data_IF_822550692566
#
_entry.id   IF_822550692566
#
_cell.length_a   1.000
_cell.length_b   1.000
_cell.length_c   1.000
_cell.angle_alpha   90.00
_cell.angle_beta   90.00
_cell.angle_gamma   90.00
#
_symmetry.space_group_name_H-M   'P 1'
#
loop_
_entity.id
_entity.type
_entity.pdbx_description
1 polymer ?
#
# COMPACT_ATOMS: atom_id res chain seq x y z
N UNK A 1 -12.07 9.09 53.00
CA UNK A 1 -11.98 10.27 51.83
C UNK A 1 -11.34 9.63 50.55
N UNK A 2 -11.62 9.10 49.55
CA UNK A 2 -11.58 7.84 48.31
C UNK A 2 -10.83 8.39 47.44
N UNK A 3 -9.65 8.29 47.30
CA UNK A 3 -8.60 8.95 46.59
C UNK A 3 -9.02 8.12 44.60
N UNK A 4 -9.67 8.72 44.06
CA UNK A 4 -10.23 8.45 42.62
C UNK A 4 -8.85 8.68 41.51
N UNK A 5 -7.87 7.45 40.84
CA UNK A 5 -7.26 7.31 40.22
C UNK A 5 -7.97 7.47 39.45
N UNK A 6 -7.89 8.16 38.38
CA UNK A 6 -8.23 8.50 36.91
C UNK A 6 -7.86 7.04 36.06
N UNK A 7 -7.58 6.53 35.57
CA UNK A 7 -7.75 4.88 34.81
C UNK A 7 -8.49 5.93 33.30
N UNK A 8 -7.46 6.68 32.27
CA UNK A 8 -7.95 6.65 31.23
C UNK A 8 -7.90 5.84 30.85
N UNK A 9 -8.73 4.90 30.18
CA UNK A 9 -9.04 3.34 29.23
C UNK A 9 -8.93 4.31 27.87
N UNK A 10 -8.25 4.42 27.30
CA UNK A 10 -8.44 4.84 25.54
C UNK A 10 -8.89 3.18 24.98
N UNK A 11 -9.81 3.23 24.88
CA UNK A 11 -10.54 1.54 23.88
C UNK A 11 -9.90 2.39 22.66
N UNK A 12 -8.66 1.63 22.06
CA UNK A 12 -8.27 1.38 20.58
C UNK A 12 -9.13 0.66 20.05
N UNK A 13 -9.71 1.20 19.21
CA UNK A 13 -11.18 0.58 18.28
C UNK A 13 -10.14 -0.35 17.26
N UNK A 14 -9.62 -1.24 17.02
CA UNK A 14 -8.71 -1.77 16.15
C UNK A 14 -9.94 -2.32 15.30
N UNK A 15 -10.27 -2.01 14.41
CA UNK A 15 -10.89 -2.14 13.22
C UNK A 15 -9.68 -3.72 13.13
N UNK A 16 -10.02 -4.84 12.98
CA UNK A 16 -9.20 -5.84 12.33
C UNK A 16 -10.21 -6.34 11.67
N UNK A 17 -9.77 -6.28 10.41
CA UNK A 17 -10.76 -6.67 8.82
C UNK A 17 -10.15 -8.36 8.96
N UNK A 18 -10.55 -9.20 9.72
CA UNK A 18 -10.43 -11.06 8.94
C UNK A 18 -10.31 -10.88 7.52
N UNK A 19 -9.42 -10.58 7.20
CA UNK A 19 -9.58 -10.98 5.45
C UNK A 19 -8.98 -12.31 5.06
N UNK A 20 -10.21 -12.83 4.77
CA UNK A 20 -10.33 -14.78 4.50
C UNK A 20 -9.42 -14.68 3.13
N UNK A 21 -8.50 -15.57 3.48
CA UNK A 21 -7.16 -15.31 2.04
C UNK A 21 -7.66 -16.15 0.97
N UNK A 22 -8.85 -15.31 0.25
CA UNK A 22 -9.11 -16.15 -1.34
C UNK A 22 -8.36 -15.79 -1.80
N UNK A 23 -8.20 -16.24 -2.77
CA UNK A 23 -7.55 -16.19 -4.45
C UNK A 23 -7.73 -15.14 -5.57
N UNK A 24 -7.48 -14.55 -6.09
CA UNK A 24 -8.26 -13.73 -7.24
C UNK A 24 -8.39 -12.21 -6.39
N UNK A 25 -9.75 -11.28 -6.81
CA UNK A 25 -9.67 -10.43 -6.23
C UNK A 25 -10.70 -10.85 -5.42
N UNK A 26 -11.08 -9.77 -4.23
CA UNK A 26 -11.65 -9.95 -3.38
C UNK A 26 -12.91 -8.38 -3.06
N UNK A 27 -13.91 -7.92 -2.91
CA UNK A 27 -14.80 -6.73 -2.81
C UNK A 27 -14.17 -6.50 -1.51
N UNK A 28 -14.05 -5.07 -1.49
CA UNK A 28 -13.64 -4.74 -0.16
C UNK A 28 -15.00 -4.58 0.94
N UNK A 29 -15.00 -4.36 2.03
CA UNK A 29 -15.84 -4.34 3.27
C UNK A 29 -16.61 -2.94 2.65
N UNK A 30 -18.12 -3.02 3.56
CA UNK A 30 -19.04 -1.63 3.23
C UNK A 30 -18.11 -0.43 3.40
N UNK A 31 -18.06 0.71 2.92
CA UNK A 31 -17.23 1.90 3.03
C UNK A 31 -15.97 1.66 2.70
N UNK A 32 -15.18 1.01 2.29
CA UNK A 32 -13.97 0.34 2.27
C UNK A 32 -13.62 0.27 0.59
N UNK A 33 -12.59 0.86 0.45
CA UNK A 33 -11.88 0.79 -0.94
C UNK A 33 -10.56 -0.48 -0.94
N UNK A 34 -10.20 -1.40 -2.09
CA UNK A 34 -9.42 -2.39 -1.89
C UNK A 34 -8.35 -1.56 -3.10
N UNK A 35 -6.83 -1.75 -2.46
CA UNK A 35 -5.85 -1.23 -3.32
C UNK A 35 -4.75 -2.56 -3.88
N UNK A 36 -4.60 -2.96 -4.90
CA UNK A 36 -3.37 -4.05 -4.92
C UNK A 36 -1.93 -3.44 -5.38
N UNK A 37 -1.14 -3.40 -4.83
CA UNK A 37 0.06 -3.28 -5.54
C UNK A 37 0.47 -4.64 -5.94
N UNK A 38 0.89 -4.73 -6.97
CA UNK A 38 1.37 -5.72 -7.99
C UNK A 38 2.33 -5.74 -8.19
N UNK A 39 3.35 -6.84 -8.69
CA UNK A 39 4.61 -6.39 -9.14
C UNK A 39 4.56 -7.93 -10.01
N UNK A 40 4.28 -7.47 -11.51
CA UNK A 40 4.55 -8.75 -12.53
C UNK A 40 6.02 -8.90 -13.08
N UNK A 41 6.94 -8.49 -12.87
CA UNK A 41 8.00 -8.64 -12.95
C UNK A 41 9.09 -9.26 -12.25
N UNK A 42 9.65 -10.50 -12.58
CA UNK A 42 10.54 -11.36 -11.74
C UNK A 42 12.17 -10.67 -11.73
N UNK A 43 12.73 -9.43 -12.35
CA UNK A 43 13.27 -8.88 -12.53
C UNK A 43 13.56 -8.38 -11.31
N UNK A 44 15.63 -8.47 -10.90
CA UNK A 44 15.37 -7.84 -9.46
C UNK A 44 14.69 -8.12 -8.83
N UNK A 45 14.68 -9.66 -8.55
CA UNK A 45 13.96 -10.50 -7.85
C UNK A 45 14.68 -10.70 -6.19
N UNK A 46 15.98 -10.35 -5.98
CA UNK A 46 16.27 -10.08 -4.52
C UNK A 46 15.81 -8.58 -4.07
N UNK A 47 15.12 -7.82 -4.75
CA UNK A 47 14.84 -6.56 -4.36
C UNK A 47 13.46 -6.25 -3.51
N UNK A 48 13.36 -6.14 -2.32
CA UNK A 48 12.38 -5.51 -1.45
C UNK A 48 12.03 -3.97 -1.34
N UNK A 49 10.54 -3.74 -0.60
CA UNK A 49 10.22 -2.78 -1.34
C UNK A 49 9.35 -2.62 0.57
N UNK A 50 9.89 -1.56 0.83
CA UNK A 50 8.87 -1.06 1.89
C UNK A 50 7.36 -0.70 1.76
N UNK A 51 6.47 -0.48 2.08
CA UNK A 51 4.96 0.07 1.93
C UNK A 51 4.38 0.58 2.78
N UNK A 52 3.79 1.97 2.45
CA UNK A 52 3.21 2.83 3.81
C UNK A 52 1.78 3.52 3.45
N UNK A 53 1.02 3.46 4.40
CA UNK A 53 0.07 4.32 4.30
C UNK A 53 -0.13 5.10 5.44
N UNK A 54 -0.13 6.83 4.76
CA UNK A 54 0.03 7.74 5.18
C UNK A 54 1.43 7.43 6.24
N UNK A 55 1.38 7.36 7.29
CA UNK A 55 2.93 6.58 8.52
C UNK A 55 2.37 5.79 9.07
N UNK A 56 2.26 4.88 8.35
CA UNK A 56 1.77 3.84 9.07
C UNK A 56 3.23 3.03 7.79
N UNK A 57 3.74 1.70 8.73
CA UNK A 57 4.63 0.85 7.49
C UNK A 57 3.07 -0.40 7.54
N UNK A 58 3.12 -0.93 6.45
CA UNK A 58 1.80 -1.86 6.08
C UNK A 58 2.22 -2.87 6.09
N UNK A 59 3.20 -2.84 5.31
CA UNK A 59 4.27 -4.31 4.51
C UNK A 59 5.22 -4.08 3.76
N UNK A 60 6.38 -5.35 3.61
CA UNK A 60 7.38 -5.23 2.79
C UNK A 60 7.21 -6.65 2.14
N UNK A 61 7.23 -6.53 0.66
CA UNK A 61 7.79 -7.70 -0.40
C UNK A 61 8.74 -7.47 -1.41
N UNK A 62 8.91 -8.47 -1.91
CA UNK A 62 10.04 -8.63 -2.86
C UNK A 62 9.50 -9.71 -3.91
N UNK A 63 9.98 -10.01 -5.35
CA UNK A 63 9.98 -10.83 -6.61
C UNK A 63 8.55 -10.64 -6.85
N UNK A 64 8.46 -11.50 -8.19
CA UNK A 64 7.28 -11.25 -8.61
C UNK A 64 6.21 -11.54 -7.91
N UNK A 65 5.41 -10.83 -6.86
CA UNK A 65 4.01 -11.45 -5.93
C UNK A 65 3.07 -9.79 -5.76
N UNK A 66 2.03 -10.05 -4.98
CA UNK A 66 1.42 -8.46 -4.51
C UNK A 66 0.75 -9.04 -3.24
N UNK A 67 0.33 -7.48 -3.14
CA UNK A 67 -0.14 -7.14 -1.72
C UNK A 67 -1.93 -6.91 -2.07
N UNK A 68 -2.39 -7.38 -1.52
CA UNK A 68 -4.07 -6.22 -1.18
C UNK A 68 -4.16 -5.67 0.01
N UNK A 69 -4.07 -4.47 -0.35
CA UNK A 69 -4.45 -3.73 1.04
C UNK A 69 -5.84 -3.03 1.00
N UNK A 70 -6.98 -2.86 2.03
CA UNK A 70 -7.93 -2.52 2.43
C UNK A 70 -8.28 -1.48 3.79
N UNK A 71 -8.85 -0.09 3.17
CA UNK A 71 -8.45 0.91 3.95
C UNK A 71 -10.03 1.75 3.66
N UNK A 72 -10.67 2.34 4.68
CA UNK A 72 -11.54 3.52 4.40
C UNK A 72 -11.88 3.85 3.10
N UNK A 73 -12.81 4.62 2.43
CA UNK A 73 -12.89 5.51 1.23
C UNK A 73 -12.55 6.68 1.78
N UNK A 74 -12.16 7.56 0.68
CA UNK A 74 -11.46 9.08 0.45
C UNK A 74 -9.96 9.40 -0.09
N UNK A 75 -9.66 10.25 1.02
CA UNK A 75 -8.08 10.07 0.52
C UNK A 75 -7.23 9.84 1.28
N UNK A 76 -6.11 9.03 0.51
CA UNK A 76 -4.95 8.59 1.33
C UNK A 76 -4.03 8.76 0.45
N UNK A 77 -2.77 8.85 1.38
CA UNK A 77 -1.47 8.32 0.62
C UNK A 77 -0.65 7.72 0.89
N UNK A 78 -0.07 6.43 -0.06
CA UNK A 78 0.56 5.65 -0.08
C UNK A 78 2.00 5.94 -0.36
N UNK A 79 2.71 5.26 -0.34
CA UNK A 79 4.30 5.00 -0.91
C UNK A 79 4.92 4.24 -0.49
N UNK A 80 6.06 3.74 -1.32
CA UNK A 80 6.79 2.96 -1.40
C UNK A 80 8.30 3.36 -0.95
N UNK A 81 9.00 2.96 -0.35
CA UNK A 81 10.38 3.41 0.27
C UNK A 81 11.87 2.00 -0.52
N UNK A 82 12.43 2.84 -1.60
CA UNK A 82 13.55 1.92 -1.39
C UNK A 82 14.70 2.92 -1.63
N UNK A 83 15.45 3.02 -2.83
CA UNK A 83 16.56 4.07 -2.60
C UNK A 83 16.14 5.37 -2.76
N UNK A 84 14.85 5.45 -3.85
CA UNK A 84 13.71 6.62 -3.42
C UNK A 84 12.42 6.31 -2.78
N UNK A 85 11.72 7.49 -2.57
CA UNK A 85 10.58 7.39 -1.86
C UNK A 85 9.92 7.67 -3.46
N UNK A 86 8.47 6.81 -3.89
CA UNK A 86 7.53 7.08 -4.45
C UNK A 86 6.37 6.84 -3.76
N UNK A 87 5.45 8.34 -4.04
CA UNK A 87 4.53 8.83 -3.54
C UNK A 87 3.30 8.19 -4.50
N UNK A 88 2.09 8.26 -4.06
CA UNK A 88 0.93 7.62 -4.64
C UNK A 88 -0.03 8.34 -3.82
N UNK A 89 -0.67 9.69 -4.49
CA UNK A 89 -1.83 10.15 -3.71
C UNK A 89 -3.50 9.76 -4.26
N UNK A 90 -3.88 9.21 -3.57
CA UNK A 90 -5.53 8.80 -3.99
C UNK A 90 -6.60 9.28 -3.03
N UNK A 91 -7.68 9.23 -3.96
CA UNK A 91 -8.90 9.14 -3.38
C UNK A 91 -9.63 8.33 -3.66
N UNK A 92 -10.20 7.48 -2.80
CA UNK A 92 -10.63 6.33 -3.09
C UNK A 92 -12.37 6.10 -2.91
N UNK A 93 -12.90 5.40 -4.48
CA UNK A 93 -14.56 5.42 -3.70
C UNK A 93 -14.71 4.01 -3.36
N UNK A 94 -16.00 4.09 -2.35
CA UNK A 94 -15.90 2.42 -1.32
C UNK A 94 -17.00 1.84 -2.31
N UNK A 95 -16.35 0.85 -2.19
CA UNK A 95 -16.85 -0.84 -2.95
C UNK A 95 -16.26 -0.91 -4.02
N UNK A 96 -14.94 0.17 -3.87
CA UNK A 96 -13.72 -0.05 -5.62
C UNK A 96 -12.90 -0.67 -5.43
N UNK A 97 -12.25 -1.12 -6.37
CA UNK A 97 -10.93 -1.74 -6.15
C UNK A 97 -9.99 -1.05 -7.25
N UNK A 98 -9.29 -0.82 -6.64
CA UNK A 98 -7.52 -0.11 -7.66
C UNK A 98 -6.36 -1.05 -7.87
N UNK A 99 -5.56 -0.66 -8.98
CA UNK A 99 -4.74 -1.39 -9.43
C UNK A 99 -3.39 -0.15 -9.68
N UNK A 100 -2.28 -0.89 -8.56
CA UNK A 100 -1.02 -0.03 -8.89
C UNK A 100 0.34 -1.48 -9.28
N UNK A 101 0.79 -1.21 -10.57
CA UNK A 101 2.16 -1.86 -10.85
C UNK A 101 3.13 -1.14 -9.74
N UNK A 102 3.88 -2.18 -9.05
CA UNK A 102 5.14 -2.09 -8.85
C UNK A 102 6.23 -2.42 -9.79
N UNK A 103 6.60 -1.10 -10.18
CA UNK A 103 7.86 -0.89 -11.36
C UNK A 103 8.94 -1.03 -10.54
N UNK A 104 10.22 -1.44 -11.20
CA UNK A 104 11.61 -1.94 -10.82
C UNK A 104 12.40 -1.18 -11.57
N UNK A 105 12.77 -0.05 -10.77
CA UNK A 105 14.10 0.45 -12.34
C UNK A 105 15.60 0.58 -10.88
N UNK A 106 16.77 0.68 -12.09
CA UNK A 106 17.88 0.43 -11.82
C UNK A 106 18.64 2.03 -10.98
N UNK A 107 18.59 1.46 -9.39
CA UNK A 107 19.60 2.50 -8.41
C UNK A 107 20.81 2.79 -8.76
N UNK A 108 21.34 3.81 -8.04
CA UNK A 108 22.70 3.16 -7.47
C UNK A 108 23.33 2.44 -7.01
N UNK A 109 22.86 2.13 -5.81
CA UNK A 109 23.38 1.18 -4.84
C UNK A 109 22.24 -0.24 -4.82
N UNK A 110 20.83 0.27 -4.54
CA UNK A 110 19.71 -0.87 -4.62
C UNK A 110 18.53 -0.35 -5.52
N UNK A 111 18.22 -1.30 -6.02
CA UNK A 111 17.02 -0.75 -6.71
C UNK A 111 15.74 0.39 -6.76
N UNK A 112 15.34 0.75 -7.22
CA UNK A 112 14.55 2.16 -7.32
C UNK A 112 12.88 1.22 -7.14
N UNK A 113 12.36 2.13 -6.67
CA UNK A 113 11.07 1.57 -7.16
C UNK A 113 9.85 2.56 -7.77
N UNK A 114 9.06 1.95 -8.58
CA UNK A 114 7.66 3.26 -9.43
C UNK A 114 6.39 2.45 -9.14
N UNK A 115 5.71 3.60 -8.58
CA UNK A 115 3.92 2.72 -7.97
C UNK A 115 3.70 4.00 -9.57
N UNK A 116 2.91 2.70 -10.36
CA UNK A 116 2.07 3.03 -11.15
C UNK A 116 0.32 2.97 -11.13
N UNK A 117 -0.43 3.68 -11.33
CA UNK A 117 -1.66 3.23 -11.33
C UNK A 117 -1.98 2.67 -12.74
N UNK A 118 -2.69 1.45 -12.18
CA UNK A 118 -3.16 0.79 -13.96
C UNK A 118 -4.48 0.75 -14.10
N UNK A 119 -4.93 0.99 -15.09
CA UNK A 119 -6.44 1.31 -15.60
C UNK A 119 -6.73 0.24 -16.65
N UNK A 120 -7.39 0.16 -17.14
CA UNK A 120 -8.19 -1.15 -18.28
C UNK A 120 -7.58 -1.28 -19.40
N UNK A 121 -7.21 0.60 -19.42
CA UNK A 121 -6.31 0.65 -21.12
C UNK A 121 -4.61 0.97 -20.59
N UNK A 122 -4.28 0.25 -19.85
CA UNK A 122 -3.10 0.14 -19.63
C UNK A 122 -2.42 -1.49 -20.17
N UNK A 123 -1.24 -1.32 -20.44
CA UNK A 123 -0.67 -2.44 -21.26
C UNK A 123 -0.08 -3.77 -20.61
N UNK A 124 -0.20 -3.53 -18.97
CA UNK A 124 0.25 -4.34 -18.15
C UNK A 124 -1.16 -4.42 -18.02
N UNK A 125 -1.87 -4.61 -17.87
CA UNK A 125 -3.46 -4.79 -17.29
C UNK A 125 -3.73 -6.03 -17.41
N UNK A 126 -3.85 -6.65 -18.21
CA UNK A 126 -3.94 -8.45 -18.07
C UNK A 126 -2.65 -9.31 -17.41
N UNK A 127 -1.60 -8.46 -17.43
CA UNK A 127 -0.54 -8.88 -16.76
C UNK A 127 -0.83 -9.42 -14.87
N UNK A 128 -1.17 -7.51 -14.80
CA UNK A 128 -1.63 -7.45 -13.14
C UNK A 128 -3.00 -8.69 -13.10
N UNK A 129 -3.43 -8.46 -14.06
CA UNK A 129 -4.77 -9.48 -13.46
C UNK A 129 -4.54 -10.88 -13.41
N UNK A 130 -3.36 -11.02 -14.74
CA UNK A 130 -3.57 -12.62 -13.98
C UNK A 130 -2.34 -12.99 -13.00
N UNK A 131 -1.93 -12.38 -12.75
CA UNK A 131 -0.49 -12.84 -11.53
C UNK A 131 -1.72 -12.71 -10.23
N UNK A 132 -2.72 -11.61 -9.81
CA UNK A 132 -3.61 -11.44 -8.98
C UNK A 132 -4.29 -12.84 -8.57
N UNK A 133 -4.90 -13.37 -9.93
CA UNK A 133 -5.58 -14.60 -10.25
C UNK A 133 -4.88 -15.46 -9.90
N UNK A 134 -3.25 -15.45 -10.09
CA UNK A 134 -2.51 -17.03 -10.16
C UNK A 134 -1.90 -16.96 -8.89
N UNK A 135 -2.08 -15.88 -7.92
CA UNK A 135 -1.65 -16.09 -6.71
C UNK A 135 -2.29 -15.63 -5.40
N UNK A 136 -1.98 -16.12 -4.15
CA UNK A 136 -2.36 -15.57 -2.76
C UNK A 136 -1.24 -14.10 -2.52
N UNK A 137 -2.06 -13.55 -1.72
CA UNK A 137 -1.63 -12.15 -1.76
C UNK A 137 -0.26 -11.90 -0.64
N UNK A 138 0.57 -12.03 -0.34
CA UNK A 138 1.67 -11.41 0.67
C UNK A 138 0.52 -10.85 1.60
N UNK A 139 1.23 -11.28 3.13
CA UNK A 139 0.56 -10.35 4.10
C UNK A 139 2.07 -10.26 5.00
N UNK A 140 2.48 -9.52 5.73
CA UNK A 140 3.55 -9.08 6.32
C UNK A 140 2.92 -9.59 7.61
N UNK A 141 3.63 -10.23 8.68
CA UNK A 141 2.90 -10.92 9.88
C UNK A 141 3.06 -9.63 10.53
N UNK A 142 1.90 -9.70 11.31
CA UNK A 142 1.82 -8.41 12.48
C UNK A 142 3.04 -8.20 13.41
N UNK A 143 3.95 -9.48 13.55
CA UNK A 143 4.94 -9.25 14.52
C UNK A 143 6.03 -8.67 13.68
N UNK A 144 6.08 -8.99 12.78
CA UNK A 144 7.34 -8.32 11.52
C UNK A 144 7.04 -6.56 11.50
N UNK A 145 5.68 -6.14 11.01
CA UNK A 145 4.89 -5.13 11.21
C UNK A 145 5.78 -4.51 12.56
N UNK A 146 4.86 -4.46 14.10
CA UNK A 146 5.48 -3.72 14.70
C UNK A 146 6.76 -3.70 15.08
N UNK A 147 7.36 -4.84 14.88
CA UNK A 147 9.07 -4.76 14.87
C UNK A 147 9.99 -4.22 13.93
N UNK A 148 9.50 -3.56 12.77
CA UNK A 148 9.52 -2.70 11.21
C UNK A 148 9.27 -1.43 11.92
N UNK A 149 7.97 -0.94 12.39
CA UNK A 149 8.03 0.51 12.70
C UNK A 149 8.75 0.84 14.25
N UNK A 150 8.77 -0.02 14.91
CA UNK A 150 10.03 0.16 16.20
C UNK A 150 11.14 0.40 15.50
N UNK A 151 11.32 -0.11 14.46
CA UNK A 151 12.77 0.77 13.99
C UNK A 151 12.77 1.57 13.59
N UNK A 152 11.85 1.78 12.82
CA UNK A 152 11.49 3.21 12.03
C UNK A 152 11.44 4.51 12.73
N UNK A 153 10.39 4.12 14.02
CA UNK A 153 10.54 4.84 15.03
C UNK A 153 11.83 5.20 15.64
N UNK A 154 12.58 4.41 15.80
CA UNK A 154 14.21 4.73 16.77
C UNK A 154 15.29 5.55 15.64
N UNK A 155 14.08 6.09 14.73
CA UNK A 155 14.88 6.70 13.78
C UNK A 155 14.45 7.63 12.82
N UNK A 156 13.76 8.09 13.14
CA UNK A 156 11.88 9.09 13.05
C UNK A 156 12.39 9.36 11.30
N UNK A 157 12.68 8.09 11.20
CA UNK A 157 12.38 7.80 9.44
C UNK A 157 11.25 8.40 8.53
N UNK A 158 9.93 7.81 9.49
CA UNK A 158 9.00 8.28 8.56
C UNK A 158 7.84 9.67 8.80
N UNK A 159 8.71 10.19 9.77
CA UNK A 159 8.12 11.34 10.28
C UNK A 159 9.58 12.56 9.19
N UNK A 160 10.76 12.29 8.83
CA UNK A 160 11.61 12.36 8.17
C UNK A 160 11.11 12.52 7.00
N UNK A 161 10.38 11.40 6.14
CA UNK A 161 10.09 10.85 4.92
C UNK A 161 8.77 12.01 4.44
N UNK A 162 8.02 12.04 5.82
CA UNK A 162 6.99 13.05 5.04
C UNK A 162 7.16 14.34 5.44
N UNK A 163 8.00 14.99 6.48
CA UNK A 163 8.25 16.69 6.15
C UNK A 163 9.19 16.83 4.81
N UNK A 164 9.46 16.07 4.10
CA UNK A 164 10.45 16.25 2.91
C UNK A 164 9.07 15.87 1.84
N UNK A 165 8.10 15.34 2.15
CA UNK A 165 7.30 15.42 0.77
C UNK A 165 6.19 16.23 1.12
N UNK A 166 5.72 16.72 2.47
CA UNK A 166 5.17 17.95 2.57
C UNK A 166 5.65 19.14 2.18
N UNK A 167 7.09 19.43 1.86
CA UNK A 167 7.87 20.33 1.99
C UNK A 167 8.97 20.50 0.25
N UNK A 168 9.17 19.62 0.00
CA UNK A 168 9.61 19.36 -1.72
C UNK A 168 8.77 18.38 -2.49
N UNK A 169 8.20 17.30 -2.27
CA UNK A 169 7.97 16.14 -3.15
C UNK A 169 6.30 16.75 -3.42
N UNK A 170 5.38 16.81 -2.58
CA UNK A 170 3.63 17.17 -2.69
C UNK A 170 3.27 17.60 -4.06
N UNK A 171 4.00 18.29 -4.51
CA UNK A 171 3.45 19.19 -5.75
C UNK A 171 4.96 18.96 -6.76
N UNK A 172 5.31 17.90 -6.48
CA UNK A 172 6.18 17.16 -7.49
C UNK A 172 5.33 16.56 -9.12
N UNK A 173 5.86 17.02 -10.08
CA UNK A 173 4.98 15.86 -11.27
C UNK A 173 5.51 15.17 -11.22
N UNK A 174 6.55 14.13 -10.39
CA UNK A 174 6.68 12.61 -10.18
C UNK A 174 5.57 12.28 -9.54
N UNK A 175 4.89 12.60 -8.72
CA UNK A 175 3.60 12.23 -7.43
C UNK A 175 2.56 11.43 -8.60
N UNK A 176 2.50 10.12 -8.41
CA UNK A 176 1.08 10.09 -9.22
C UNK A 176 0.39 9.75 -8.27
N UNK A 177 -1.18 10.33 -9.14
CA UNK A 177 -2.71 10.38 -8.60
C UNK A 177 -3.50 8.52 -9.15
N UNK A 178 -3.79 8.59 -7.78
CA UNK A 178 -5.72 7.61 -8.34
C UNK A 178 -6.86 8.32 -7.81
N UNK A 179 -7.04 8.57 -9.10
CA UNK A 179 -8.67 9.53 -8.58
C UNK A 179 -9.79 8.26 -8.73
N UNK A 180 -11.27 8.75 -8.13
CA UNK A 180 -12.24 7.60 -7.96
C UNK A 180 -12.39 7.16 -8.92
N UNK A 181 -12.10 7.43 -10.52
CA UNK A 181 -13.22 6.66 -11.46
C UNK A 181 -11.86 6.29 -12.37
N UNK A 182 -10.55 6.18 -11.67
CA UNK A 182 -9.69 4.62 -12.05
C UNK A 182 -10.06 3.58 -11.49
N UNK A 183 -11.14 3.08 -10.70
CA UNK A 183 -11.23 1.73 -10.42
C UNK A 183 -11.39 1.00 -11.53
N UNK A 184 -11.56 -0.51 -11.31
CA UNK A 184 -11.13 -1.55 -11.80
C UNK A 184 -12.94 -2.35 -12.16
N UNK A 185 -13.96 -2.13 -13.37
CA UNK A 185 -15.14 -2.52 -12.96
C UNK A 185 -15.04 -4.21 -12.37
N UNK A 186 -16.42 -4.41 -11.81
CA UNK A 186 -16.41 -5.61 -10.92
C UNK A 186 -16.61 -6.70 -11.77
N UNK A 187 -17.38 -6.80 -13.00
CA UNK A 187 -17.34 -7.46 -13.66
C UNK A 187 -15.90 -8.49 -14.74
N UNK A 188 -14.58 -7.05 -14.39
CA UNK A 188 -13.49 -7.61 -14.61
C UNK A 188 -12.71 -8.81 -13.28
N UNK A 189 -12.86 -8.36 -12.19
CA UNK A 189 -12.55 -8.84 -11.14
C UNK A 189 -13.10 -10.09 -10.84
N UNK A 190 -13.35 -11.13 -11.91
CA UNK A 190 -14.09 -12.20 -11.64
C UNK A 190 -13.04 -13.49 -12.05
#
# INVERSE_FOLDING_TARGET
>A
MTKIKNLLLLIGFVLFSLSASSQGFTSPANGNAAVYFVRVSGYGGAASFEYFHNQDFISVFKGKNYMRYECPAGEHLFWASSEDKEFLDCDLAAGETYLVLVNIEMGAWKARVGLEPVTIDNKDFDRVMALVQKKKPIVTSEAKIQSTTRKLAKRDFVETVMERYQTEWKNSPHTQTINPDMFIPKELLK
#
